data_IF_999306830469
#
_entry.id   IF_999306830469
#
_cell.length_a   1.000
_cell.length_b   1.000
_cell.length_c   1.000
_cell.angle_alpha   90.00
_cell.angle_beta   90.00
_cell.angle_gamma   90.00
#
_symmetry.space_group_name_H-M   'P 1'
#
loop_
_entity.id
_entity.type
_entity.pdbx_description
1 polymer ?
#
# COMPACT_ATOMS: atom_id res chain seq x y z
N UNK A 1 -1.06 -4.93 11.42
CA UNK A 1 -0.16 -6.15 10.34
C UNK A 1 -0.16 -7.35 11.16
N UNK A 2 0.36 -7.42 12.21
CA UNK A 2 0.47 -9.29 12.87
C UNK A 2 -0.17 -9.90 12.24
N UNK A 3 -1.40 -10.02 11.63
CA UNK A 3 -2.50 -10.86 11.00
C UNK A 3 -2.85 -11.17 9.57
N UNK A 4 -1.20 -10.57 9.21
CA UNK A 4 -1.41 -10.67 7.78
C UNK A 4 -0.68 -12.22 7.20
N UNK A 5 -1.35 -12.85 6.28
CA UNK A 5 -0.89 -13.64 5.42
C UNK A 5 0.89 -13.73 4.79
N UNK A 6 1.73 -14.78 5.55
CA UNK A 6 3.12 -14.63 4.45
C UNK A 6 2.79 -15.54 3.18
N UNK A 7 2.99 -14.58 2.05
CA UNK A 7 2.54 -15.24 0.60
C UNK A 7 3.83 -14.86 0.08
N UNK A 8 4.40 -16.13 -0.36
CA UNK A 8 5.61 -16.18 -0.99
C UNK A 8 5.29 -15.64 -2.56
N UNK A 9 5.80 -15.23 -3.29
CA UNK A 9 5.82 -14.65 -4.45
C UNK A 9 6.95 -14.99 -5.65
N UNK A 10 6.87 -15.10 -6.65
CA UNK A 10 7.71 -15.57 -7.94
C UNK A 10 7.58 -13.98 -8.88
N UNK A 11 7.04 -13.55 -8.85
CA UNK A 11 6.98 -11.80 -9.64
C UNK A 11 6.21 -10.57 -8.46
N UNK A 12 6.69 -9.33 -8.56
CA UNK A 12 5.54 -8.06 -8.60
C UNK A 12 4.32 -8.28 -8.64
N UNK A 13 4.29 -9.18 -10.24
CA UNK A 13 2.71 -9.29 -10.67
C UNK A 13 1.72 -10.12 -9.89
N UNK A 14 2.23 -11.15 -9.03
CA UNK A 14 1.64 -11.87 -8.39
C UNK A 14 0.63 -11.74 -7.56
N UNK A 15 0.79 -10.93 -6.74
CA UNK A 15 -0.38 -9.96 -5.83
C UNK A 15 -0.84 -7.96 -6.37
N UNK A 16 -1.98 -8.39 -6.54
CA UNK A 16 -2.93 -7.48 -6.72
C UNK A 16 -3.89 -6.72 -6.29
N UNK A 17 -3.53 -5.68 -6.20
CA UNK A 17 -4.28 -4.33 -5.32
C UNK A 17 -4.64 -4.83 -3.70
N UNK A 18 -5.88 -5.50 -3.98
CA UNK A 18 -6.55 -5.93 -2.45
C UNK A 18 -5.61 -7.01 -1.89
N UNK A 19 -5.19 -7.96 -2.61
CA UNK A 19 -4.23 -8.90 -1.61
C UNK A 19 -3.35 -8.33 -1.12
N UNK A 20 -2.86 -6.89 -1.06
CA UNK A 20 -1.88 -6.54 -0.25
C UNK A 20 -2.79 -5.94 1.37
N UNK A 21 -3.99 -6.17 1.26
CA UNK A 21 -4.40 -5.41 2.75
C UNK A 21 -4.66 -6.50 3.37
N UNK A 22 -4.54 -8.01 3.16
CA UNK A 22 -4.57 -9.24 3.84
C UNK A 22 -3.54 -10.22 3.63
N UNK A 23 -2.50 -9.92 2.47
CA UNK A 23 -1.28 -10.24 2.59
C UNK A 23 0.16 -9.62 2.91
N UNK A 24 1.06 -10.12 3.96
CA UNK A 24 2.55 -10.04 3.63
C UNK A 24 3.00 -10.50 2.53
N UNK A 25 3.69 -9.68 1.70
CA UNK A 25 4.61 -10.36 0.37
C UNK A 25 6.27 -9.44 0.31
N UNK A 26 6.77 -9.67 -0.19
CA UNK A 26 8.04 -9.42 -0.86
C UNK A 26 8.00 -9.83 -2.26
N UNK A 27 8.24 -9.15 -3.04
CA UNK A 27 8.23 -9.52 -4.92
C UNK A 27 9.54 -10.37 -5.17
N UNK A 28 9.52 -11.67 -5.51
CA UNK A 28 10.48 -12.77 -5.71
C UNK A 28 10.82 -13.35 -4.48
N UNK A 29 10.31 -13.68 -3.29
CA UNK A 29 10.94 -13.95 -2.27
C UNK A 29 9.82 -15.31 -2.42
N UNK A 30 10.34 -16.14 -2.73
CA UNK A 30 9.70 -18.05 -3.10
C UNK A 30 9.67 -18.24 -1.96
N UNK A 31 10.45 -18.43 -0.67
CA UNK A 31 10.36 -19.08 0.58
C UNK A 31 9.51 -18.34 1.36
N UNK A 32 8.55 -19.02 2.16
CA UNK A 32 7.76 -18.80 2.91
C UNK A 32 8.57 -17.92 4.61
N UNK A 33 9.68 -19.01 4.46
CA UNK A 33 10.62 -18.47 5.54
C UNK A 33 11.29 -16.92 5.53
N UNK A 34 11.69 -17.08 4.61
CA UNK A 34 12.31 -15.58 3.50
C UNK A 34 11.20 -14.54 4.12
N UNK A 35 9.77 -14.55 3.52
CA UNK A 35 8.54 -13.47 3.66
C UNK A 35 8.37 -13.39 5.23
N UNK A 36 8.55 -14.34 5.96
CA UNK A 36 8.33 -14.38 7.63
C UNK A 36 9.42 -13.60 7.91
N UNK A 37 10.57 -13.46 7.69
CA UNK A 37 11.18 -12.80 8.49
C UNK A 37 11.62 -11.33 8.05
N UNK A 38 11.34 -10.58 6.50
CA UNK A 38 10.80 -9.93 5.88
C UNK A 38 9.53 -8.89 6.96
N UNK A 39 8.78 -10.07 7.40
CA UNK A 39 7.34 -9.63 7.91
C UNK A 39 7.27 -9.38 9.41
N UNK A 40 8.54 -9.91 10.32
CA UNK A 40 8.98 -10.19 11.40
C UNK A 40 9.97 -8.87 11.34
N UNK A 41 11.17 -8.43 10.41
CA UNK A 41 11.41 -7.31 10.71
C UNK A 41 10.44 -5.74 10.32
N UNK A 42 10.06 -6.04 9.41
CA UNK A 42 8.62 -4.94 9.50
C UNK A 42 7.55 -4.54 10.30
N UNK A 43 7.34 -5.82 11.07
CA UNK A 43 6.55 -5.89 12.56
C UNK A 43 7.21 -4.87 13.46
N UNK A 44 8.58 -4.93 13.58
CA UNK A 44 9.02 -4.72 14.27
C UNK A 44 9.83 -3.15 14.22
N UNK A 45 9.78 -2.65 13.28
CA UNK A 45 10.01 -1.10 12.52
C UNK A 45 8.94 -0.32 12.78
N UNK A 46 7.54 -1.00 12.80
CA UNK A 46 6.40 -0.46 12.87
C UNK A 46 5.98 -0.07 14.47
N UNK A 47 6.72 -1.06 15.50
CA UNK A 47 6.22 -1.67 16.73
C UNK A 47 7.27 -0.57 17.68
N UNK A 48 8.51 -0.64 16.94
CA UNK A 48 9.63 0.43 17.67
C UNK A 48 9.58 1.60 17.13
N UNK A 49 9.24 1.73 15.81
CA UNK A 49 9.18 3.32 15.05
C UNK A 49 10.67 3.10 14.28
N UNK A 50 11.07 1.86 14.03
CA UNK A 50 12.12 1.91 13.62
C UNK A 50 12.69 2.79 12.31
N UNK A 51 14.06 3.34 11.94
CA UNK A 51 14.74 4.10 10.61
C UNK A 51 14.74 3.11 9.64
N UNK A 52 14.54 3.85 8.33
CA UNK A 52 14.78 2.88 7.57
C UNK A 52 16.29 2.18 7.19
N UNK A 53 17.29 3.04 7.62
CA UNK A 53 19.22 2.50 7.94
C UNK A 53 18.80 1.04 8.60
N UNK A 54 17.91 1.12 9.73
CA UNK A 54 17.93 0.41 10.91
C UNK A 54 17.13 -1.13 10.45
N UNK A 55 16.29 -0.63 9.71
CA UNK A 55 15.71 -1.87 8.42
C UNK A 55 16.81 -2.20 7.42
N UNK A 56 17.61 -1.39 7.37
CA UNK A 56 18.79 -2.05 6.21
C UNK A 56 19.86 -2.46 6.77
N UNK A 57 19.78 -3.21 8.49
CA UNK A 57 20.40 -3.92 8.87
C UNK A 57 19.85 -5.12 8.85
N UNK A 58 18.66 -5.24 9.69
CA UNK A 58 17.71 -6.49 9.04
C UNK A 58 17.55 -6.91 7.82
N UNK A 59 17.55 -6.21 6.94
CA UNK A 59 17.31 -6.47 5.67
C UNK A 59 18.79 -7.25 5.19
N UNK A 60 19.60 -7.15 5.64
CA UNK A 60 21.10 -7.46 4.83
C UNK A 60 21.76 -9.02 5.84
N UNK A 61 21.23 -8.62 7.04
CA UNK A 61 21.07 -10.06 7.55
C UNK A 61 20.18 -11.32 7.21
N UNK A 62 18.72 -11.19 7.13
CA UNK A 62 17.62 -11.82 5.97
C UNK A 62 18.71 -12.10 4.88
N UNK A 63 18.71 -11.75 3.96
CA UNK A 63 19.43 -11.98 2.49
C UNK A 63 20.87 -12.41 2.87
N UNK A 64 21.81 -12.58 3.97
CA UNK A 64 22.40 -13.34 4.04
C UNK A 64 22.27 -14.72 4.62
N UNK A 65 21.38 -15.07 5.38
CA UNK A 65 20.87 -15.78 6.08
C UNK A 65 20.05 -17.05 5.29
N UNK A 66 19.43 -16.30 4.20
CA UNK A 66 18.36 -17.33 3.21
C UNK A 66 19.61 -16.89 1.81
N UNK A 67 20.88 -16.67 1.85
CA UNK A 67 21.38 -17.12 0.41
C UNK A 67 19.99 -15.86 -0.76
N UNK A 68 19.75 -15.05 -0.37
CA UNK A 68 18.45 -14.89 -1.43
C UNK A 68 19.17 -13.67 -2.36
N UNK A 69 18.50 -14.28 -3.80
CA UNK A 69 19.44 -13.24 -4.56
C UNK A 69 17.77 -12.22 -4.93
N UNK A 70 17.94 -11.42 -4.77
CA UNK A 70 17.01 -10.28 -5.84
C UNK A 70 17.53 -9.17 -6.88
N UNK A 71 16.51 -8.51 -7.77
CA UNK A 71 16.71 -7.52 -8.73
C UNK A 71 16.89 -6.37 -8.13
N UNK A 72 17.38 -5.36 -8.74
CA UNK A 72 17.63 -3.81 -8.20
C UNK A 72 18.72 -3.62 -7.52
N UNK A 73 19.30 -2.34 -6.89
CA UNK A 73 19.69 -1.86 -5.73
C UNK A 73 19.69 -2.31 -4.33
N UNK A 74 20.42 -3.04 -3.36
CA UNK A 74 19.86 -2.95 -2.09
C UNK A 74 18.96 -1.66 -1.44
N UNK A 75 19.49 -0.37 -1.64
CA UNK A 75 18.94 1.00 -0.98
C UNK A 75 17.46 0.99 -1.93
N UNK A 76 17.46 0.26 -2.98
CA UNK A 76 15.79 0.47 -3.49
C UNK A 76 15.36 -0.54 -3.18
N UNK A 77 15.55 -2.08 -3.04
CA UNK A 77 15.20 -2.88 -3.24
C UNK A 77 14.49 -2.97 -1.53
N UNK A 78 15.51 -2.36 -0.25
CA UNK A 78 14.68 -2.33 0.70
C UNK A 78 14.04 -1.16 1.34
N UNK A 79 14.32 -0.38 0.43
CA UNK A 79 13.45 0.79 0.31
C UNK A 79 11.80 0.53 0.22
N UNK A 80 11.69 -0.20 -1.48
CA UNK A 80 10.26 -0.41 -1.28
C UNK A 80 9.68 -1.58 -0.65
N UNK A 81 10.53 -2.19 0.12
CA UNK A 81 9.97 -3.72 1.26
C UNK A 81 9.36 -2.33 2.42
N UNK A 82 10.14 -1.75 2.74
CA UNK A 82 9.97 -1.12 4.16
C UNK A 82 8.77 -0.01 3.70
N UNK A 83 8.77 0.69 2.66
CA UNK A 83 7.84 1.84 2.69
C UNK A 83 6.63 1.33 2.06
N UNK A 84 5.91 0.24 1.43
CA UNK A 84 5.27 -0.51 1.37
C UNK A 84 4.45 -0.93 2.23
N UNK A 85 5.30 -2.11 2.96
CA UNK A 85 4.72 -2.66 4.26
C UNK A 85 4.05 -1.68 5.52
N UNK A 86 5.29 -0.51 5.93
CA UNK A 86 5.09 0.75 6.51
C UNK A 86 3.38 1.28 6.18
N UNK A 87 3.68 2.02 4.66
CA UNK A 87 2.50 2.67 4.28
C UNK A 87 1.35 2.06 4.49
N UNK A 88 1.28 0.52 4.06
CA UNK A 88 0.13 -0.54 4.42
C UNK A 88 -0.84 -0.80 5.71
N UNK A 89 0.30 -0.29 6.61
CA UNK A 89 -0.02 -0.54 8.07
C UNK A 89 -0.74 0.82 8.51
N UNK A 90 -0.17 2.00 8.33
CA UNK A 90 -0.67 3.63 8.33
C UNK A 90 -2.05 3.19 7.83
N UNK A 91 -2.15 2.80 6.63
CA UNK A 91 -3.88 2.84 5.62
C UNK A 91 -4.66 2.08 6.50
N UNK A 92 -4.39 0.75 7.45
CA UNK A 92 -5.00 0.08 7.64
C UNK A 92 -5.53 0.76 9.12
N UNK A 93 -4.98 1.24 9.87
CA UNK A 93 -4.79 2.04 11.41
C UNK A 93 -5.90 3.37 10.62
N UNK A 94 -5.37 3.70 9.71
CA UNK A 94 -6.49 5.08 8.72
C UNK A 94 -7.64 4.63 8.66
N UNK A 95 -8.13 3.86 8.39
CA UNK A 95 -9.43 3.05 7.12
C UNK A 95 -10.18 2.78 9.10
N UNK A 96 -10.25 2.40 9.94
CA UNK A 96 -10.30 2.03 11.47
C UNK A 96 -11.09 3.55 11.76
N UNK A 97 -9.80 3.85 11.68
CA UNK A 97 -10.12 5.54 12.23
C UNK A 97 -11.40 6.16 11.45
N UNK A 98 -11.33 6.03 9.76
CA UNK A 98 -12.12 6.70 9.11
C UNK A 98 -13.84 6.11 9.27
N UNK A 99 -13.43 4.77 9.69
CA UNK A 99 -14.85 4.10 10.15
C UNK A 99 -15.50 4.32 11.43
N UNK A 100 -14.86 4.92 12.51
CA UNK A 100 -15.12 5.29 13.82
C UNK A 100 -15.73 6.75 13.23
N UNK A 101 -15.70 7.64 12.60
CA UNK A 101 -16.02 8.95 12.62
C UNK A 101 -16.61 9.48 11.09
N UNK A 102 -17.37 8.45 10.51
CA UNK A 102 -17.70 8.09 9.10
C UNK A 102 -19.12 9.39 9.01
N UNK A 103 -19.52 9.20 10.33
CA UNK A 103 -21.57 9.71 10.92
C UNK A 103 -21.02 11.20 10.60
N UNK A 104 -19.11 11.75 10.89
CA UNK A 104 -18.97 12.90 10.89
C UNK A 104 -18.46 13.71 9.51
N UNK A 105 -18.06 12.65 8.71
CA UNK A 105 -17.41 12.80 7.83
C UNK A 105 -17.24 11.71 6.88
N UNK A 106 -18.49 11.76 6.16
CA UNK A 106 -19.22 10.86 5.43
C UNK A 106 -18.67 10.24 3.94
N UNK A 107 -17.70 11.39 3.39
CA UNK A 107 -16.85 11.48 2.44
C UNK A 107 -15.61 10.92 2.86
N UNK A 108 -15.17 10.53 1.13
CA UNK A 108 -12.97 10.66 1.61
C UNK A 108 -12.99 11.15 -0.13
N UNK A 109 -11.76 11.73 -0.17
CA UNK A 109 -11.39 11.89 -1.29
C UNK A 109 -9.54 11.30 -1.61
N UNK A 110 -9.32 10.30 -2.89
CA UNK A 110 -8.60 9.92 -3.20
C UNK A 110 -7.47 10.99 -3.24
N UNK A 111 -5.87 10.76 -2.87
CA UNK A 111 -5.13 11.81 -3.42
C UNK A 111 -3.97 10.93 -4.14
N UNK A 112 -3.64 11.69 -5.15
CA UNK A 112 -2.55 11.05 -5.95
C UNK A 112 -1.01 12.35 -5.29
N UNK A 113 0.30 11.77 -4.64
CA UNK A 113 1.30 12.36 -4.95
C UNK A 113 1.98 12.61 -5.58
N UNK A 114 2.03 13.92 -6.18
CA UNK A 114 2.72 14.41 -7.49
C UNK A 114 4.12 14.26 -7.18
N UNK A 115 4.98 14.64 -8.09
CA UNK A 115 6.59 14.30 -8.06
C UNK A 115 6.79 12.93 -8.65
N UNK A 116 6.14 12.12 -8.63
CA UNK A 116 6.83 10.76 -8.78
C UNK A 116 7.70 10.54 -9.58
N UNK A 117 8.97 10.12 -9.85
CA UNK A 117 9.74 9.45 -10.87
C UNK A 117 8.94 8.82 -12.11
N UNK A 118 8.13 7.95 -11.71
CA UNK A 118 7.34 6.86 -12.27
C UNK A 118 5.84 7.03 -11.80
N UNK A 119 5.11 7.82 -12.20
CA UNK A 119 3.65 8.13 -11.91
C UNK A 119 2.80 6.74 -12.49
N UNK A 120 1.68 6.34 -11.92
CA UNK A 120 0.71 5.63 -12.41
C UNK A 120 -0.26 6.17 -12.95
N UNK A 121 -0.65 6.10 -14.57
CA UNK A 121 -1.54 6.96 -15.30
C UNK A 121 -2.67 6.91 -14.13
N UNK A 122 -3.36 5.64 -13.71
CA UNK A 122 -4.69 5.06 -13.31
C UNK A 122 -4.51 5.92 -11.55
N UNK A 123 -3.36 6.00 -10.83
CA UNK A 123 -3.71 6.56 -9.51
C UNK A 123 -3.80 8.28 -10.00
N UNK A 124 -3.13 8.79 -10.91
CA UNK A 124 -3.17 10.32 -11.31
C UNK A 124 -4.58 10.59 -11.76
N UNK A 125 -5.10 9.45 -12.47
CA UNK A 125 -6.55 9.69 -12.94
C UNK A 125 -7.48 9.53 -11.65
N UNK A 126 -7.25 9.08 -11.08
CA UNK A 126 -8.12 8.90 -9.26
C UNK A 126 -7.76 9.88 -8.60
N UNK A 127 -7.17 10.85 -8.48
CA UNK A 127 -6.86 11.82 -8.13
C UNK A 127 -8.11 12.89 -7.75
N UNK A 128 -8.21 13.58 -6.49
CA UNK A 128 -9.51 14.56 -6.27
C UNK A 128 -10.93 13.49 -6.46
N UNK A 129 -10.88 12.30 -6.67
CA UNK A 129 -11.88 11.36 -6.86
C UNK A 129 -12.84 11.56 -5.39
N UNK A 130 -13.87 11.80 -4.95
CA UNK A 130 -14.82 12.33 -4.10
C UNK A 130 -15.43 10.89 -3.97
N UNK A 131 -15.90 10.35 -3.08
CA UNK A 131 -16.94 9.58 -2.85
C UNK A 131 -17.51 9.37 -1.37
N UNK A 132 -18.68 8.49 -1.20
CA UNK A 132 -18.96 7.92 0.06
C UNK A 132 -18.37 7.01 1.34
N UNK A 133 -17.45 7.04 2.19
CA UNK A 133 -16.53 6.13 2.86
C UNK A 133 -17.32 4.45 2.25
N UNK A 134 -18.50 4.43 2.50
CA UNK A 134 -19.36 2.64 2.15
C UNK A 134 -19.27 2.85 0.72
N UNK A 135 -19.09 3.94 -0.21
CA UNK A 135 -18.79 3.62 -1.49
C UNK A 135 -17.87 2.21 -2.05
N UNK A 136 -18.60 1.30 -2.60
CA UNK A 136 -17.90 -0.26 -3.27
C UNK A 136 -16.46 0.24 -4.00
N UNK A 137 -16.61 1.47 -4.51
CA UNK A 137 -14.79 1.67 -5.04
C UNK A 137 -13.66 1.63 -4.09
N UNK A 138 -14.27 1.52 -2.85
CA UNK A 138 -13.16 1.94 -1.87
C UNK A 138 -12.17 0.65 -1.24
N UNK A 139 -13.39 -0.81 -1.81
CA UNK A 139 -13.03 -1.57 -1.73
C UNK A 139 -11.38 -2.44 -2.45
N UNK A 140 -11.48 -1.67 -3.42
CA UNK A 140 -10.53 -1.82 -4.45
C UNK A 140 -9.15 -0.55 -4.86
N UNK A 141 -9.83 0.40 -4.49
CA UNK A 141 -9.07 1.46 -4.74
C UNK A 141 -8.41 2.67 -3.66
N UNK A 142 -8.80 1.58 -2.37
CA UNK A 142 -8.19 2.49 -0.95
C UNK A 142 -6.53 2.64 -0.54
N UNK A 143 -6.24 3.62 -1.08
CA UNK A 143 -4.34 3.39 -1.09
C UNK A 143 -3.99 2.87 0.47
N UNK A 144 -2.60 2.73 0.02
CA UNK A 144 -1.88 2.14 -1.02
C UNK A 144 -2.32 1.52 -2.63
N UNK A 145 -2.08 1.27 -3.39
CA UNK A 145 -3.01 0.52 -4.48
C UNK A 145 -1.48 0.14 -5.11
N UNK A 146 -0.65 -0.84 -4.64
CA UNK A 146 0.31 -1.38 -4.81
C UNK A 146 2.27 -1.06 -4.42
N UNK A 147 3.26 -1.58 -5.01
CA UNK A 147 4.35 -1.60 -4.02
C UNK A 147 5.29 -0.40 -4.64
N UNK A 148 5.47 0.24 -3.69
CA UNK A 148 5.54 1.76 -3.71
C UNK A 148 4.95 3.16 -3.65
N UNK A 149 3.62 3.32 -3.66
CA UNK A 149 2.51 3.81 -3.46
C UNK A 149 2.52 4.47 -2.31
N UNK A 150 2.67 5.98 -2.61
CA UNK A 150 2.48 6.99 -2.15
C UNK A 150 1.11 7.95 -1.79
N UNK A 151 -0.09 7.03 -2.59
CA UNK A 151 -1.24 7.52 -2.49
C UNK A 151 -1.95 7.17 -1.21
N UNK A 152 -2.61 8.36 -0.84
CA UNK A 152 -3.20 8.51 0.46
C UNK A 152 -4.62 9.13 0.09
N UNK A 153 -5.55 8.68 1.35
CA UNK A 153 -7.12 9.34 1.39
C UNK A 153 -7.53 10.43 2.43
N UNK A 154 -8.13 11.41 2.36
CA UNK A 154 -8.53 12.40 3.05
C UNK A 154 -10.06 11.96 3.31
N UNK A 155 -10.41 12.56 4.59
CA UNK A 155 -11.58 12.24 5.31
C UNK A 155 -12.46 14.49 4.72
N UNK A 156 -13.44 13.96 4.24
CA UNK A 156 -14.31 15.16 3.74
C UNK A 156 -15.24 15.54 4.63
N UNK A 157 -15.66 16.50 4.79
CA UNK A 157 -16.91 16.69 6.31
C UNK A 157 -18.34 16.72 4.90
N UNK A 158 -19.53 16.81 5.44
CA UNK A 158 -20.84 16.70 4.44
C UNK A 158 -21.02 17.50 3.65
N UNK A 159 -20.10 19.05 3.62
CA UNK A 159 -20.49 20.35 2.82
C UNK A 159 -19.44 20.18 1.70
N UNK A 160 -19.52 19.10 0.70
CA UNK A 160 -19.12 19.15 -0.54
C UNK A 160 -20.34 19.55 -1.33
N UNK A 161 -20.48 20.97 -1.97
CA UNK A 161 -21.36 21.00 -3.07
C UNK A 161 -21.21 19.71 -4.10
N UNK A 162 -22.24 19.77 -4.67
CA UNK A 162 -23.05 18.14 -5.84
C UNK A 162 -22.05 18.61 -7.07
N UNK A 163 -21.74 20.08 -6.91
CA UNK A 163 -21.09 20.19 -8.41
C UNK A 163 -19.53 19.88 -8.97
N UNK A 164 -18.90 19.27 -7.70
CA UNK A 164 -17.70 18.48 -7.97
C UNK A 164 -17.49 16.68 -7.86
N UNK A 165 -18.57 16.45 -7.93
CA UNK A 165 -18.49 14.78 -7.94
C UNK A 165 -18.37 14.24 -9.30
N UNK A 166 -17.09 14.32 -9.72
CA UNK A 166 -16.65 13.82 -11.25
C UNK A 166 -16.52 12.39 -10.95
N UNK A 167 -17.78 11.86 -11.31
CA UNK A 167 -18.15 10.60 -11.63
C UNK A 167 -16.65 10.14 -12.06
N UNK A 168 -15.73 8.94 -12.03
CA UNK A 168 -15.17 8.22 -12.53
C UNK A 168 -15.32 7.69 -14.08
N UNK A 169 -14.54 7.98 -14.93
CA UNK A 169 -14.85 7.66 -16.06
C UNK A 169 -15.15 5.66 -16.20
N UNK A 170 -16.36 5.18 -16.11
CA UNK A 170 -16.40 4.03 -16.22
C UNK A 170 -16.36 3.58 -17.71
N UNK A 171 -14.69 3.09 -18.14
CA UNK A 171 -14.38 2.67 -19.33
C UNK A 171 -13.07 2.52 -19.84
N UNK A 172 -12.63 1.59 -19.02
CA UNK A 172 -11.21 1.09 -19.47
C UNK A 172 -11.26 -0.62 -19.73
N UNK A 173 -12.13 -0.76 -21.18
CA UNK A 173 -12.18 -1.97 -21.88
C UNK A 173 -11.10 -2.90 -21.68
N UNK A 174 -10.96 -3.97 -20.91
CA UNK A 174 -9.99 -5.20 -20.96
C UNK A 174 -9.29 -5.08 -22.61
N UNK A 175 -8.35 -5.33 -23.02
CA UNK A 175 -7.60 -5.79 -24.25
C UNK A 175 -7.12 -7.00 -23.81
N UNK A 176 -7.46 -7.82 -24.11
CA UNK A 176 -7.56 -9.27 -24.26
C UNK A 176 -6.23 -10.03 -24.52
#
# INVERSE_FOLDING_TARGET
MRDKLDVPTSSWTDLWQQQHSVAFSVAGATSRDLVRDFHDAANKAIAEGTTLDEFRRDFDDIVEKHGWSYNGSRGWRSAVIFDTNVNMAYAAGRWERIQQVKARQPYLMYKHLPGQAHPRAEHEAWDGTILPVDDPWWQTHFPPNGWFCHCWSKASPTTISTATATRCPTGLRRRA
#
